data_IF_724309585485
#
_entry.id   IF_724309585485
#
_cell.length_a   1.000
_cell.length_b   1.000
_cell.length_c   1.000
_cell.angle_alpha   90.00
_cell.angle_beta   90.00
_cell.angle_gamma   90.00
#
_symmetry.space_group_name_H-M   'P 1'
#
loop_
_entity.id
_entity.type
_entity.pdbx_description
1 polymer ?
#
# COMPACT_ATOMS: atom_id res chain seq x y z
N UNK A 1 -19.96 -0.36 -2.09
CA UNK A 1 -18.24 -0.58 -2.59
C UNK A 1 -17.89 0.62 -2.28
N UNK A 2 -16.92 0.67 -1.66
CA UNK A 2 -15.91 2.49 -1.89
C UNK A 2 -14.98 2.01 -2.75
N UNK A 3 -14.68 2.70 -3.37
CA UNK A 3 -13.43 3.03 -4.33
C UNK A 3 -11.97 3.70 -3.44
N UNK A 4 -11.28 3.24 -3.45
CA UNK A 4 -9.76 3.46 -2.69
C UNK A 4 -8.90 3.59 -3.35
N UNK A 5 -7.93 5.21 -3.66
CA UNK A 5 -7.00 5.51 -4.24
C UNK A 5 -5.84 5.13 -3.32
N UNK A 6 -5.00 3.90 -3.92
CA UNK A 6 -3.33 3.33 -3.57
C UNK A 6 -2.27 4.02 -4.56
N UNK A 7 -1.76 4.56 -3.69
CA UNK A 7 -0.46 5.30 -4.43
C UNK A 7 0.88 4.67 -3.65
N UNK A 8 1.37 3.70 -4.48
CA UNK A 8 2.81 2.95 -4.36
C UNK A 8 3.90 4.09 -4.57
N UNK A 9 4.76 3.80 -3.46
CA UNK A 9 6.16 5.21 -3.60
C UNK A 9 6.96 3.87 -3.35
N UNK A 10 8.34 4.67 -3.97
CA UNK A 10 9.39 3.87 -3.48
C UNK A 10 9.83 2.52 -3.32
N UNK A 11 8.72 1.65 -3.84
CA UNK A 11 8.85 0.15 -3.70
C UNK A 11 9.86 -0.22 -4.62
N UNK A 12 10.63 -1.91 -3.68
CA UNK A 12 11.88 -2.10 -4.58
C UNK A 12 12.94 -1.05 -4.28
N UNK A 13 13.35 -0.20 -3.47
CA UNK A 13 14.65 0.29 -3.09
C UNK A 13 14.23 1.26 -4.56
N UNK A 14 13.45 2.03 -3.89
CA UNK A 14 13.22 3.16 -4.96
C UNK A 14 12.42 2.80 -6.41
N UNK A 15 12.50 1.79 -6.97
CA UNK A 15 12.42 1.62 -8.52
C UNK A 15 11.27 1.95 -9.15
N UNK A 16 9.43 1.72 -7.87
CA UNK A 16 8.59 1.27 -8.17
C UNK A 16 7.82 2.10 -7.52
N UNK A 17 7.26 3.22 -8.50
CA UNK A 17 5.77 4.08 -8.12
C UNK A 17 4.86 3.88 -9.00
N UNK A 18 3.64 4.08 -8.17
CA UNK A 18 2.06 3.87 -9.13
C UNK A 18 1.09 4.05 -8.74
N UNK A 19 0.42 4.27 -8.92
CA UNK A 19 -1.09 4.46 -8.51
C UNK A 19 -1.97 3.22 -8.91
N UNK A 20 -2.76 2.86 -8.07
CA UNK A 20 -3.83 1.95 -8.55
C UNK A 20 -5.60 2.61 -7.72
N UNK A 21 -6.21 2.06 -8.42
CA UNK A 21 -7.58 2.14 -7.77
C UNK A 21 -8.53 0.72 -7.25
N UNK A 22 -8.63 0.42 -6.25
CA UNK A 22 -9.69 -0.39 -5.75
C UNK A 22 -10.35 -0.73 -5.24
N UNK A 23 -11.60 -1.19 -5.40
CA UNK A 23 -12.79 -1.59 -4.14
C UNK A 23 -12.82 -1.97 -3.25
N UNK A 24 -13.24 -1.64 -2.21
CA UNK A 24 -13.24 -2.22 -1.17
C UNK A 24 -13.82 -0.93 0.17
N UNK A 25 -15.12 -2.31 1.11
CA UNK A 25 -15.58 -2.02 1.88
C UNK A 25 -15.51 -0.63 2.64
N UNK A 26 -14.24 -0.90 3.62
CA UNK A 26 -13.48 -0.43 4.22
C UNK A 26 -11.84 -0.18 4.27
N UNK A 27 -11.28 0.70 4.94
CA UNK A 27 -10.20 0.98 4.79
C UNK A 27 -9.27 -0.11 5.23
N UNK A 28 -9.58 -1.17 6.18
CA UNK A 28 -8.77 -2.66 6.28
C UNK A 28 -8.75 -3.67 4.97
N UNK A 29 -10.18 -3.46 4.42
CA UNK A 29 -10.33 -4.17 2.83
C UNK A 29 -9.10 -3.11 2.30
N UNK A 30 -8.90 -2.46 1.58
CA UNK A 30 -8.31 -1.14 1.09
C UNK A 30 -6.89 -1.66 1.36
N UNK A 31 -6.74 -1.96 2.53
CA UNK A 31 -5.11 -2.15 3.27
C UNK A 31 -4.26 -3.31 2.77
N UNK A 32 -5.69 -4.97 2.49
CA UNK A 32 -5.33 -5.80 2.42
C UNK A 32 -5.08 -6.13 0.75
N UNK A 33 -5.68 -5.22 -0.04
CA UNK A 33 -5.72 -5.19 -1.80
C UNK A 33 -4.52 -4.36 -1.64
N UNK A 34 -3.63 -3.38 -0.97
CA UNK A 34 -2.81 -2.91 -1.31
C UNK A 34 -1.49 -3.80 -0.53
N UNK A 35 -1.48 -4.42 0.42
CA UNK A 35 -0.84 -5.18 0.64
C UNK A 35 -0.48 -6.26 -0.51
N UNK A 36 -1.56 -7.00 -1.05
CA UNK A 36 -1.83 -7.80 -2.25
C UNK A 36 -0.89 -7.28 -3.44
N UNK A 37 -0.82 -6.14 -3.56
CA UNK A 37 -0.45 -5.54 -4.89
C UNK A 37 0.91 -5.49 -4.60
N UNK A 38 1.32 -4.91 -3.48
CA UNK A 38 2.82 -4.33 -2.79
C UNK A 38 3.37 -6.31 -2.92
N UNK A 39 2.94 -7.37 -2.99
CA UNK A 39 3.20 -8.76 -3.15
C UNK A 39 4.06 -8.73 -4.51
N UNK A 40 2.94 -8.24 -5.50
CA UNK A 40 3.10 -8.45 -7.00
C UNK A 40 4.99 -7.91 -7.36
N UNK A 41 5.31 -6.87 -6.85
CA UNK A 41 6.58 -5.87 -7.29
C UNK A 41 8.19 -6.73 -5.98
N UNK A 42 7.46 -7.38 -5.08
CA UNK A 42 8.42 -8.22 -4.14
C UNK A 42 8.67 -9.03 -3.82
N UNK A 43 8.06 -10.27 -4.72
CA UNK A 43 8.14 -11.60 -4.57
C UNK A 43 8.96 -12.40 -3.93
N UNK A 44 10.27 -11.98 -3.43
CA UNK A 44 11.42 -12.75 -2.83
C UNK A 44 11.27 -11.83 -1.21
N UNK A 45 10.37 -11.50 -0.71
CA UNK A 45 10.21 -11.01 0.49
C UNK A 45 8.66 -10.95 0.93
N UNK A 46 9.04 -11.56 2.44
CA UNK A 46 7.41 -11.92 3.13
C UNK A 46 7.38 -11.58 4.46
N UNK A 47 6.28 -11.60 4.85
CA UNK A 47 5.75 -11.01 6.26
C UNK A 47 4.98 -9.07 5.81
N UNK A 48 5.02 -9.12 5.22
CA UNK A 48 4.14 -7.83 4.57
C UNK A 48 3.32 -7.32 5.78
N UNK A 49 3.31 -6.23 6.30
CA UNK A 49 2.69 -5.63 7.21
C UNK A 49 2.92 -3.70 6.56
N UNK A 50 1.16 -3.16 7.27
CA UNK A 50 1.45 -1.22 6.95
C UNK A 50 1.37 -0.88 8.52
N UNK A 51 2.66 -0.24 8.24
CA UNK A 51 3.13 0.40 9.80
C UNK A 51 2.55 2.15 9.42
N UNK A 52 1.50 2.52 10.35
CA UNK A 52 0.85 3.67 10.01
C UNK A 52 1.81 4.72 10.52
N UNK A 53 1.97 5.70 9.14
CA UNK A 53 2.46 7.11 9.43
C UNK A 53 1.91 8.28 9.62
N UNK A 54 0.26 8.03 9.84
CA UNK A 54 -0.70 9.08 9.81
C UNK A 54 -1.27 9.45 8.25
N UNK A 55 -2.05 10.49 8.15
CA UNK A 55 -3.33 11.13 7.15
C UNK A 55 -3.26 9.99 5.87
N UNK A 56 -3.24 8.80 5.92
CA UNK A 56 -3.38 7.51 5.18
C UNK A 56 -2.15 7.44 4.87
N UNK A 57 -1.29 7.73 5.23
CA UNK A 57 0.32 7.15 4.72
C UNK A 57 1.00 6.31 5.60
N UNK A 58 1.52 4.99 5.18
CA UNK A 58 1.63 4.04 5.84
C UNK A 58 3.43 3.74 5.22
N UNK A 59 4.05 3.26 6.01
CA UNK A 59 5.24 2.62 5.29
C UNK A 59 4.91 0.75 5.29
N UNK A 60 5.36 0.12 4.19
CA UNK A 60 5.66 -0.94 4.22
C UNK A 60 6.92 -1.78 4.66
N UNK A 61 6.49 -2.14 5.90
CA UNK A 61 7.53 -3.37 6.46
C UNK A 61 7.30 -4.83 5.95
N UNK A 62 8.29 -5.33 5.79
CA UNK A 62 8.79 -6.84 5.50
C UNK A 62 10.00 -7.38 6.21
N UNK A 63 9.34 -8.70 6.98
CA UNK A 63 11.17 -8.92 7.60
C UNK A 63 12.12 -7.74 8.57
N UNK A 64 10.84 -6.85 8.88
CA UNK A 64 11.17 -5.97 10.07
C UNK A 64 12.26 -4.47 9.03
N UNK A 65 12.07 -4.79 7.92
CA UNK A 65 13.04 -3.45 6.90
C UNK A 65 11.72 -2.78 6.00
N UNK A 66 12.15 -1.66 6.53
CA UNK A 66 11.63 -0.65 5.27
C UNK A 66 11.69 -1.49 3.97
N UNK A 67 10.45 -1.30 3.15
CA UNK A 67 11.04 -1.72 1.71
C UNK A 67 9.97 -0.80 0.53
N UNK A 68 9.28 0.24 1.26
CA UNK A 68 8.86 1.35 0.66
C UNK A 68 7.42 2.25 1.56
N UNK A 69 6.93 2.78 0.27
CA UNK A 69 5.57 4.00 0.97
C UNK A 69 4.65 3.38 0.59
N UNK A 70 3.28 3.80 1.79
CA UNK A 70 1.73 3.75 0.59
C UNK A 70 1.22 4.59 1.39
N UNK A 71 0.34 5.32 0.08
CA UNK A 71 -0.51 6.50 0.51
C UNK A 71 -2.22 6.03 0.07
N UNK A 72 -2.96 5.69 0.95
CA UNK A 72 -3.72 5.13 1.27
C UNK A 72 -5.21 6.12 1.73
N UNK A 73 -6.08 6.56 0.43
CA UNK A 73 -6.89 7.72 0.55
C UNK A 73 -8.31 7.23 -0.22
N UNK A 74 -9.73 7.64 0.13
CA UNK A 74 -10.86 7.76 -0.22
C UNK A 74 -10.49 8.07 -1.97
N UNK A 75 -10.99 7.84 -3.22
CA UNK A 75 -11.07 7.97 -4.28
C UNK A 75 -12.12 9.17 -4.51
N UNK A 76 -13.48 9.19 -3.63
CA UNK A 76 -14.44 9.97 -3.57
C UNK A 76 -13.81 11.40 -2.84
N UNK A 77 -12.52 12.12 -2.23
CA UNK A 77 -11.91 13.03 -2.41
C UNK A 77 -10.66 13.62 -2.74
N UNK A 78 -10.85 12.63 -3.84
CA UNK A 78 -9.22 13.36 -5.10
C UNK A 78 -10.02 14.50 -5.76
#
# INVERSE_FOLDING_TARGET
MNEWLIELKNIAGGKISGKIIVAALDLQGAKQKALQECRKYLPERRNFYLEAKGNGVYTIISDLEDVGEIVIRRHDQA
#
